data_IF_332435171519
#
_entry.id   IF_332435171519
#
_cell.length_a   1.000
_cell.length_b   1.000
_cell.length_c   1.000
_cell.angle_alpha   90.00
_cell.angle_beta   90.00
_cell.angle_gamma   90.00
#
_symmetry.space_group_name_H-M   'P 1'
#
loop_
_entity.id
_entity.type
_entity.pdbx_description
1 polymer ?
#
# COMPACT_ATOMS: atom_id res chain seq x y z
N UNK A 1 8.60 -41.36 -18.96
CA UNK A 1 7.18 -41.71 -18.76
C UNK A 1 7.02 -40.49 -17.26
N UNK A 2 5.29 -40.23 -17.50
CA UNK A 2 5.51 -38.63 -16.94
C UNK A 2 5.47 -38.71 -15.37
N UNK A 3 5.88 -38.09 -14.76
CA UNK A 3 6.38 -37.24 -13.78
C UNK A 3 4.75 -36.42 -13.19
N UNK A 4 3.22 -37.09 -13.24
CA UNK A 4 2.23 -36.24 -12.29
C UNK A 4 2.93 -36.05 -10.69
N UNK A 5 2.93 -34.95 -10.78
CA UNK A 5 2.62 -34.20 -9.31
C UNK A 5 1.28 -33.42 -9.51
N UNK A 6 0.71 -34.66 -9.28
CA UNK A 6 -1.12 -34.55 -9.35
C UNK A 6 -0.94 -33.47 -7.23
N UNK A 7 -0.94 -32.17 -7.98
CA UNK A 7 -1.34 -31.66 -6.43
C UNK A 7 -2.74 -31.73 -6.38
N UNK A 8 -3.26 -32.50 -5.51
CA UNK A 8 -4.46 -32.54 -5.27
C UNK A 8 -5.08 -31.73 -5.02
N UNK A 9 -6.33 -31.18 -5.83
CA UNK A 9 -7.19 -29.87 -6.18
C UNK A 9 -7.72 -29.87 -4.24
N UNK A 10 -7.12 -29.30 -3.71
CA UNK A 10 -8.30 -28.62 -2.74
C UNK A 10 -9.22 -27.72 -3.23
N UNK A 11 -10.09 -28.36 -3.06
CA UNK A 11 -11.39 -27.37 -3.12
C UNK A 11 -11.22 -25.95 -3.35
N UNK A 12 -11.17 -25.88 -4.59
CA UNK A 12 -10.55 -24.06 -4.90
C UNK A 12 -10.80 -22.73 -4.03
N UNK A 13 -9.72 -22.78 -3.32
CA UNK A 13 -10.63 -21.47 -2.34
C UNK A 13 -10.43 -20.37 -3.85
N UNK A 14 -11.67 -19.96 -4.03
CA UNK A 14 -11.63 -18.86 -5.01
C UNK A 14 -12.13 -17.53 -4.01
N UNK A 15 -11.70 -16.66 -4.92
CA UNK A 15 -12.08 -14.94 -4.07
C UNK A 15 -13.66 -14.67 -4.53
N UNK A 16 -13.99 -14.17 -3.28
CA UNK A 16 -15.61 -14.04 -3.41
C UNK A 16 -15.92 -12.66 -3.76
N UNK A 17 -14.65 -11.98 -4.12
CA UNK A 17 -15.02 -10.78 -4.87
C UNK A 17 -14.89 -11.19 -6.74
N UNK A 18 -13.83 -11.91 -7.09
CA UNK A 18 -13.43 -12.10 -8.85
C UNK A 18 -13.62 -13.30 -9.19
N UNK A 19 -13.85 -14.65 -8.37
CA UNK A 19 -13.72 -16.03 -8.38
C UNK A 19 -11.84 -16.50 -8.91
N UNK A 20 -11.16 -15.65 -9.08
CA UNK A 20 -10.00 -16.33 -9.15
C UNK A 20 -9.15 -17.14 -8.49
N UNK A 21 -8.79 -17.94 -8.39
CA UNK A 21 -8.45 -19.48 -7.85
C UNK A 21 -6.32 -19.15 -7.97
N UNK A 22 -5.83 -18.27 -8.42
CA UNK A 22 -4.54 -18.56 -8.29
C UNK A 22 -3.59 -17.67 -8.04
N UNK A 23 -4.77 -16.45 -6.89
CA UNK A 23 -3.55 -15.25 -6.43
C UNK A 23 -4.00 -15.79 -4.59
N UNK A 24 -2.97 -15.26 -3.80
CA UNK A 24 -3.18 -15.09 -2.16
C UNK A 24 -3.94 -14.58 -1.70
N UNK A 25 -5.16 -15.55 -1.06
CA UNK A 25 -5.96 -15.51 -0.27
C UNK A 25 -6.22 -15.24 1.19
N UNK A 26 -6.83 -14.50 1.46
CA UNK A 26 -7.35 -14.16 2.66
C UNK A 26 -8.70 -14.93 3.18
N UNK A 27 -8.78 -15.46 4.14
CA UNK A 27 -10.09 -15.93 5.02
C UNK A 27 -10.93 -14.54 5.23
N UNK A 28 -12.03 -14.02 4.69
CA UNK A 28 -12.61 -12.66 5.03
C UNK A 28 -13.09 -12.34 6.71
N UNK A 29 -13.38 -14.00 7.21
CA UNK A 29 -13.65 -13.48 8.70
C UNK A 29 -12.25 -14.04 9.90
N UNK A 30 -10.87 -14.12 9.21
CA UNK A 30 -10.00 -14.44 9.67
C UNK A 30 -9.04 -13.28 10.56
N UNK A 31 -8.35 -13.57 11.14
CA UNK A 31 -7.53 -12.44 12.22
C UNK A 31 -6.97 -10.67 11.29
N UNK A 32 -6.39 -11.60 10.04
CA UNK A 32 -5.60 -10.59 9.48
C UNK A 32 -6.55 -9.65 8.99
N UNK A 33 -7.91 -10.21 7.73
CA UNK A 33 -8.80 -9.32 7.70
C UNK A 33 -9.97 -8.33 8.72
N UNK A 34 -9.66 -9.14 10.18
CA UNK A 34 -10.67 -8.35 11.43
C UNK A 34 -9.60 -7.13 11.75
N UNK A 35 -8.58 -7.59 11.71
CA UNK A 35 -7.27 -6.41 11.82
C UNK A 35 -7.44 -5.30 10.68
N UNK A 36 -7.46 -5.49 9.62
CA UNK A 36 -7.36 -4.60 8.16
C UNK A 36 -9.01 -4.16 7.85
N UNK A 37 -9.78 -4.45 8.78
CA UNK A 37 -11.02 -4.40 8.75
C UNK A 37 -11.84 -4.81 7.36
N UNK A 38 -11.79 -5.72 6.35
CA UNK A 38 -11.79 -6.15 5.53
C UNK A 38 -13.00 -6.24 5.17
N UNK A 39 -14.34 -7.06 6.37
CA UNK A 39 -15.42 -7.64 6.07
C UNK A 39 -16.38 -6.19 5.74
N UNK A 40 -15.81 -5.13 6.98
CA UNK A 40 -16.62 -3.61 6.76
C UNK A 40 -16.42 -2.77 5.74
N UNK A 41 -15.09 -3.03 5.19
CA UNK A 41 -14.92 -2.35 3.94
C UNK A 41 -15.58 -3.36 3.09
N UNK A 42 -15.68 -4.41 2.36
CA UNK A 42 -16.70 -4.94 2.03
C UNK A 42 -17.96 -4.45 1.72
N UNK A 43 -18.64 -3.85 3.05
CA UNK A 43 -19.98 -3.95 2.94
C UNK A 43 -20.54 -2.79 2.54
N UNK A 44 -19.43 -1.92 3.38
CA UNK A 44 -19.64 -0.33 2.80
C UNK A 44 -19.30 0.20 0.75
N UNK A 45 -18.34 -0.68 0.59
CA UNK A 45 -17.84 -0.20 -0.65
C UNK A 45 -18.37 -1.06 -1.54
N UNK A 46 -19.02 -2.45 -1.59
CA UNK A 46 -19.48 -3.56 -2.31
C UNK A 46 -20.96 -3.18 -2.22
N UNK A 47 -22.01 -3.49 -3.28
CA UNK A 47 -22.91 -4.07 -3.07
C UNK A 47 -22.87 -5.73 -2.92
N UNK A 48 -22.33 -5.84 -1.65
CA UNK A 48 -22.31 -7.59 -1.67
C UNK A 48 -22.80 -8.22 -0.32
N UNK A 49 -23.52 -8.82 -0.59
CA UNK A 49 -23.75 -9.79 0.73
C UNK A 49 -22.75 -10.54 1.45
N UNK A 50 -22.19 -10.76 2.56
CA UNK A 50 -21.42 -11.00 3.34
C UNK A 50 -21.90 -11.72 4.53
N UNK A 51 -22.08 -13.21 4.55
CA UNK A 51 -22.58 -13.90 5.69
C UNK A 51 -21.79 -15.32 5.93
N UNK A 52 -21.20 -15.38 7.21
CA UNK A 52 -20.60 -15.93 7.76
C UNK A 52 -20.59 -17.82 7.55
N UNK A 53 -22.42 -17.86 7.82
CA UNK A 53 -23.05 -19.09 7.39
C UNK A 53 -23.44 -19.30 5.74
N UNK A 54 -23.26 -18.41 4.73
CA UNK A 54 -23.40 -18.67 3.24
C UNK A 54 -22.63 -19.97 2.93
N UNK A 55 -22.92 -20.85 1.74
CA UNK A 55 -22.34 -21.69 1.17
C UNK A 55 -21.13 -21.08 -0.02
N UNK A 56 -20.72 -19.60 0.23
CA UNK A 56 -19.86 -18.75 -0.51
C UNK A 56 -18.58 -18.79 -0.42
N UNK A 57 -17.85 -18.58 -1.50
CA UNK A 57 -16.69 -18.22 -1.04
C UNK A 57 -15.81 -17.57 0.31
N UNK A 58 -15.44 -18.09 1.41
CA UNK A 58 -14.96 -17.34 2.66
C UNK A 58 -13.95 -16.69 2.81
N UNK A 59 -12.92 -16.75 1.18
CA UNK A 59 -11.91 -15.61 1.00
C UNK A 59 -11.67 -14.58 -0.13
N UNK A 60 -10.96 -13.79 0.04
CA UNK A 60 -10.54 -12.95 -0.93
C UNK A 60 -9.16 -12.65 -1.03
N UNK A 61 -8.89 -12.49 -3.10
CA UNK A 61 -7.67 -12.43 -2.50
C UNK A 61 -7.20 -11.29 -2.94
N UNK A 62 -5.57 -10.98 -2.78
CA UNK A 62 -4.85 -10.02 -2.47
C UNK A 62 -5.01 -8.99 -3.37
N UNK A 63 -5.37 -9.15 -4.53
CA UNK A 63 -5.50 -7.73 -5.24
C UNK A 63 -6.81 -7.25 -5.39
N UNK A 64 -7.99 -8.10 -4.96
CA UNK A 64 -9.65 -7.46 -4.50
C UNK A 64 -9.08 -6.46 -3.15
N UNK A 65 -8.48 -6.72 -2.04
CA UNK A 65 -7.86 -6.75 -1.16
C UNK A 65 -7.41 -5.18 -1.42
N UNK A 66 -6.37 -4.90 -2.58
CA UNK A 66 -5.81 -3.98 -2.79
C UNK A 66 -6.61 -2.61 -3.27
N UNK A 67 -7.61 -3.17 -4.17
CA UNK A 67 -8.34 -2.40 -4.85
C UNK A 67 -9.62 -1.87 -3.17
N UNK A 68 -9.91 -2.64 -2.99
CA UNK A 68 -10.80 -2.51 -1.62
C UNK A 68 -10.33 -1.08 -0.98
N UNK A 69 -9.18 -1.49 -0.62
CA UNK A 69 -8.15 -0.27 0.24
C UNK A 69 -8.72 0.87 -0.48
N UNK A 70 -8.13 1.00 -1.87
CA UNK A 70 -7.94 2.25 -2.57
C UNK A 70 -9.39 2.98 -3.01
N UNK A 71 -10.55 2.18 -2.87
CA UNK A 71 -12.14 2.63 -2.93
C UNK A 71 -12.45 2.97 -1.69
N UNK A 72 -12.15 2.20 -0.43
CA UNK A 72 -12.71 2.44 0.75
C UNK A 72 -11.97 4.04 1.34
N UNK A 73 -10.98 4.33 0.87
CA UNK A 73 -9.78 5.40 0.61
C UNK A 73 -10.80 6.64 0.36
N UNK A 74 -11.11 6.08 -1.38
CA UNK A 74 -11.77 6.84 -1.91
C UNK A 74 -13.71 7.52 -1.35
N UNK A 75 -14.11 6.65 -0.99
CA UNK A 75 -15.14 6.51 -0.20
C UNK A 75 -15.48 7.59 1.21
N UNK A 76 -13.89 7.11 1.86
CA UNK A 76 -13.92 8.06 3.00
C UNK A 76 -13.80 9.52 2.45
N UNK A 77 -12.96 10.12 1.57
CA UNK A 77 -12.50 11.30 0.97
C UNK A 77 -14.10 11.97 0.31
N UNK A 78 -15.07 11.08 -0.27
CA UNK A 78 -16.25 11.72 -0.65
C UNK A 78 -16.81 12.31 0.31
N UNK A 79 -17.06 10.89 1.56
CA UNK A 79 -18.02 11.41 2.82
C UNK A 79 -17.48 12.85 3.48
N UNK A 80 -16.45 12.88 3.42
CA UNK A 80 -15.56 14.05 4.43
C UNK A 80 -16.21 15.10 3.53
N UNK A 81 -15.55 15.32 2.14
CA UNK A 81 -15.77 15.89 1.22
C UNK A 81 -17.45 16.84 1.68
N UNK A 82 -18.14 15.84 0.74
CA UNK A 82 -19.90 16.18 1.45
C UNK A 82 -19.84 17.10 3.06
N UNK A 83 -19.49 16.43 3.80
CA UNK A 83 -19.38 16.57 5.55
C UNK A 83 -18.91 18.34 5.72
N UNK A 84 -17.77 18.31 5.10
CA UNK A 84 -17.33 19.98 4.72
C UNK A 84 -17.93 20.77 4.00
N UNK A 85 -18.67 20.13 3.10
CA UNK A 85 -19.51 21.36 1.96
C UNK A 85 -21.15 21.54 2.96
N UNK A 86 -20.90 20.33 4.06
CA UNK A 86 -22.15 20.93 4.87
C UNK A 86 -22.26 21.40 6.11
N UNK A 87 -20.87 21.94 6.12
CA UNK A 87 -20.33 22.77 7.55
C UNK A 87 -20.33 22.01 8.46
N UNK A 88 -19.64 20.68 8.45
CA UNK A 88 -18.87 20.02 9.60
C UNK A 88 -17.73 20.69 10.09
N UNK A 89 -17.46 21.71 10.95
CA UNK A 89 -15.82 22.23 10.97
C UNK A 89 -15.41 21.64 11.48
N UNK A 90 -15.39 20.38 12.69
CA UNK A 90 -14.64 19.74 13.46
C UNK A 90 -13.96 18.68 12.75
N UNK A 91 -14.73 18.11 10.97
CA UNK A 91 -14.49 16.43 10.54
C UNK A 91 -13.20 17.25 9.63
N UNK A 92 -13.18 18.43 9.20
CA UNK A 92 -11.98 19.04 8.02
C UNK A 92 -10.90 19.11 9.03
N UNK A 93 -11.02 19.21 9.75
CA UNK A 93 -9.57 19.59 10.76
C UNK A 93 -8.94 18.12 10.86
N UNK A 94 -9.37 17.46 11.63
CA UNK A 94 -9.32 15.96 11.90
C UNK A 94 -9.15 15.24 10.83
N UNK A 95 -9.91 15.35 9.68
CA UNK A 95 -9.40 14.32 8.35
C UNK A 95 -7.82 15.13 7.83
N UNK A 96 -7.67 16.32 7.83
CA UNK A 96 -6.31 16.71 7.09
C UNK A 96 -5.13 16.21 7.95
N UNK A 97 -5.08 16.35 9.23
CA UNK A 97 -4.15 16.09 10.02
C UNK A 97 -4.25 14.59 10.09
N UNK A 98 -5.35 13.43 10.07
CA UNK A 98 -5.21 12.08 9.32
C UNK A 98 -3.97 11.84 8.35
N UNK A 99 -4.38 12.87 7.26
CA UNK A 99 -3.81 12.65 6.19
C UNK A 99 -2.39 13.07 6.11
N UNK A 100 -2.14 13.93 6.59
CA UNK A 100 -0.97 14.74 6.92
C UNK A 100 -0.13 13.23 8.03
N UNK A 101 -0.43 12.69 9.00
CA UNK A 101 -0.26 11.96 9.69
C UNK A 101 0.17 10.34 9.15
N UNK A 102 -0.69 9.72 8.43
CA UNK A 102 -0.21 8.81 7.43
C UNK A 102 0.78 8.93 6.18
N UNK A 103 1.04 10.20 5.99
CA UNK A 103 2.30 10.57 4.83
C UNK A 103 3.41 10.54 5.59
N UNK A 104 3.15 11.04 6.88
CA UNK A 104 4.59 11.21 7.54
C UNK A 104 4.86 10.23 8.17
N UNK A 105 4.13 8.98 8.64
CA UNK A 105 3.97 7.90 9.22
C UNK A 105 4.90 7.06 8.06
N UNK A 106 4.37 6.69 6.59
CA UNK A 106 4.65 6.38 5.96
C UNK A 106 6.02 6.95 5.23
N UNK A 107 6.66 8.16 5.49
CA UNK A 107 7.73 9.32 5.32
C UNK A 107 8.77 8.01 6.01
N UNK A 108 8.24 8.03 7.75
CA UNK A 108 9.29 7.89 8.82
C UNK A 108 9.78 6.20 8.63
N UNK A 109 8.53 5.44 8.32
CA UNK A 109 8.81 4.28 7.71
C UNK A 109 10.06 3.77 7.04
N UNK A 110 9.55 4.34 5.41
CA UNK A 110 10.93 4.61 3.75
C UNK A 110 12.28 5.15 4.99
N UNK A 111 12.18 6.17 5.98
CA UNK A 111 13.30 6.27 6.51
C UNK A 111 14.23 5.24 7.64
N UNK A 112 13.37 4.98 8.31
CA UNK A 112 14.12 3.81 9.34
C UNK A 112 14.62 2.35 8.26
N UNK A 113 13.90 1.97 7.14
CA UNK A 113 14.09 0.87 6.41
C UNK A 113 15.59 1.34 5.77
N UNK A 114 15.92 2.66 4.95
CA UNK A 114 17.31 2.53 4.64
C UNK A 114 18.52 2.97 5.61
N UNK A 115 17.97 3.34 6.97
CA UNK A 115 19.15 3.15 7.82
C UNK A 115 19.15 1.93 8.52
N UNK A 116 18.12 0.51 8.65
CA UNK A 116 18.41 -0.36 8.94
C UNK A 116 18.80 -1.38 8.24
N UNK A 117 19.57 -0.35 6.63
CA UNK A 117 20.67 -1.38 6.14
C UNK A 117 21.79 -1.10 6.01
N UNK A 118 21.92 0.13 7.36
CA UNK A 118 23.34 1.04 7.11
C UNK A 118 24.07 0.54 8.10
N UNK A 119 24.29 -0.35 8.84
CA UNK A 119 24.93 -0.73 10.38
C UNK A 119 25.48 -2.09 10.36
N UNK A 120 26.05 -2.28 9.46
CA UNK A 120 27.98 -3.52 9.44
C UNK A 120 28.40 -3.42 8.85
N UNK A 121 29.32 -1.99 9.16
CA UNK A 121 30.47 -1.89 8.89
C UNK A 121 31.33 -2.21 9.92
N UNK A 122 31.84 -3.39 10.79
CA UNK A 122 32.93 -3.80 11.49
C UNK A 122 33.74 -2.69 11.17
N UNK A 123 34.54 -1.80 12.12
CA UNK A 123 35.37 -0.79 12.08
C UNK A 123 36.70 -1.67 12.17
N UNK A 124 37.44 -1.62 11.60
CA UNK A 124 38.75 -2.40 11.68
C UNK A 124 39.21 -1.83 12.92
N UNK A 125 39.59 -2.72 13.62
CA UNK A 125 40.60 -2.19 15.14
C UNK A 125 42.15 -1.86 14.59
N UNK A 126 42.63 -0.66 14.39
CA UNK A 126 43.94 -0.42 15.43
C UNK A 126 44.67 -0.76 14.21
N UNK A 127 45.93 0.22 13.56
CA UNK A 127 47.22 0.54 13.69
C UNK A 127 47.72 1.76 13.52
N UNK A 128 48.44 2.26 14.38
CA UNK A 128 49.43 3.63 14.63
C UNK A 128 48.97 5.05 13.96
N UNK A 129 49.48 6.12 14.29
CA UNK A 129 49.50 7.39 14.02
C UNK A 129 50.59 7.63 13.52
N UNK A 130 50.86 8.08 11.98
CA UNK A 130 52.24 8.60 11.25
C UNK A 130 51.76 10.27 10.78
N UNK A 131 52.28 11.33 10.81
CA UNK A 131 51.88 12.65 10.52
C UNK A 131 52.16 12.86 9.71
N UNK A 132 51.70 13.84 8.40
CA UNK A 132 51.46 14.65 7.41
C UNK A 132 50.83 14.31 6.32
N UNK A 133 49.83 14.89 6.21
CA UNK A 133 49.04 15.36 4.78
C UNK A 133 48.19 16.63 5.33
N UNK A 134 48.06 17.56 4.16
CA UNK A 134 47.82 18.83 4.37
C UNK A 134 45.80 18.65 4.17
N UNK A 135 45.26 19.44 5.17
CA UNK A 135 44.29 19.67 5.24
C UNK A 135 42.66 20.02 4.34
N UNK A 136 43.63 20.15 2.81
CA UNK A 136 43.11 20.83 2.02
C UNK A 136 42.25 19.68 0.37
N UNK A 137 42.13 18.95 1.10
CA UNK A 137 41.86 17.90 -0.36
C UNK A 137 39.98 16.86 0.40
N UNK A 138 39.27 17.74 1.38
CA UNK A 138 37.90 17.56 1.39
C UNK A 138 37.07 17.59 0.82
N UNK A 139 37.41 18.89 0.08
CA UNK A 139 36.01 19.19 -0.44
C UNK A 139 35.67 19.23 -1.86
N UNK A 140 36.54 18.06 -2.63
CA UNK A 140 35.77 17.90 -3.74
C UNK A 140 35.63 16.64 -4.05
N UNK A 141 35.53 15.58 -3.06
CA UNK A 141 34.27 14.28 -3.00
C UNK A 141 33.05 14.33 -3.01
N UNK A 142 32.46 15.54 -2.57
CA UNK A 142 31.32 16.02 -2.32
C UNK A 142 30.87 16.28 -3.95
N UNK A 143 31.39 16.94 -4.41
CA UNK A 143 30.84 18.15 -5.83
C UNK A 143 30.29 16.90 -7.00
N UNK A 144 31.27 15.59 -7.09
CA UNK A 144 31.22 14.76 -7.99
C UNK A 144 30.19 13.30 -8.04
N UNK A 145 29.16 13.70 -6.96
CA UNK A 145 28.23 12.81 -6.92
C UNK A 145 26.52 13.82 -6.98
N UNK A 146 26.60 14.62 -7.70
CA UNK A 146 25.67 15.60 -7.90
C UNK A 146 25.26 16.05 -9.51
N UNK A 147 25.56 14.83 -9.92
CA UNK A 147 25.68 14.93 -11.91
C UNK A 147 25.60 14.07 -12.68
N UNK A 148 24.19 12.92 -11.66
CA UNK A 148 23.87 12.01 -13.29
C UNK A 148 22.45 11.33 -12.78
N UNK A 149 22.08 12.13 -12.79
CA UNK A 149 19.58 11.28 -12.72
C UNK A 149 19.72 12.40 -13.35
N UNK A 150 19.01 11.67 -14.85
CA UNK A 150 17.77 12.40 -15.64
C UNK A 150 16.55 12.38 -14.76
N UNK A 151 15.67 13.88 -15.43
CA UNK A 151 14.47 13.80 -14.88
C UNK A 151 13.15 12.74 -15.05
N UNK A 152 12.69 12.25 -14.23
CA UNK A 152 11.38 11.25 -14.60
C UNK A 152 10.17 11.91 -15.22
N UNK A 153 10.38 11.67 -16.97
CA UNK A 153 9.03 11.89 -17.52
C UNK A 153 7.86 11.79 -17.02
N UNK A 154 6.98 12.62 -16.62
CA UNK A 154 5.79 13.01 -16.41
C UNK A 154 4.99 12.45 -17.37
N UNK A 155 4.30 11.11 -16.59
CA UNK A 155 3.61 9.99 -17.85
C UNK A 155 1.86 10.96 -17.08
N UNK A 156 1.41 11.84 -18.15
CA UNK A 156 0.20 12.40 -18.25
C UNK A 156 -0.93 10.82 -18.41
N UNK A 157 -1.37 10.54 -17.26
CA UNK A 157 -3.18 9.74 -16.94
C UNK A 157 -3.67 10.33 -17.77
N UNK A 158 -4.33 9.87 -18.94
CA UNK A 158 -5.61 10.14 -19.72
C UNK A 158 -6.35 9.28 -18.96
N UNK A 159 -7.51 9.80 -17.93
CA UNK A 159 -8.26 9.06 -17.65
C UNK A 159 -9.68 9.61 -18.12
N UNK A 160 -9.72 8.76 -18.93
CA UNK A 160 -11.33 8.68 -19.37
C UNK A 160 -12.26 7.90 -19.32
N UNK A 161 -12.77 7.85 -18.43
CA UNK A 161 -14.10 7.44 -17.66
C UNK A 161 -15.25 7.72 -18.09
N UNK A 162 -15.77 7.38 -18.98
CA UNK A 162 -17.18 7.45 -19.34
C UNK A 162 -18.27 6.80 -18.78
N UNK A 163 -19.35 7.78 -17.82
CA UNK A 163 -20.15 7.15 -17.21
C UNK A 163 -21.02 6.82 -18.16
N UNK A 164 -21.58 5.73 -18.20
CA UNK A 164 -22.99 5.13 -18.61
C UNK A 164 -24.06 5.90 -17.82
N UNK A 165 -24.93 6.88 -18.89
CA UNK A 165 -26.15 7.38 -18.18
C UNK A 165 -27.58 6.42 -18.19
N UNK A 166 -27.09 5.72 -17.64
CA UNK A 166 -28.41 4.91 -17.84
C UNK A 166 -28.31 3.83 -15.95
N UNK A 167 -28.63 4.49 -15.12
CA UNK A 167 -29.10 4.37 -13.89
C UNK A 167 -29.56 6.36 -12.96
N UNK A 168 -30.42 6.50 -13.28
CA UNK A 168 -31.62 7.02 -12.62
C UNK A 168 -32.64 7.04 -13.88
N UNK A 169 -33.73 6.06 -13.23
CA UNK A 169 -35.03 5.97 -13.67
C UNK A 169 -35.64 5.14 -12.55
#
# INVERSE_FOLDING_TARGET
MANRNKSTPSRSLVCRVCLSSDELQVAIYGAYARDKNIPTKLHVCLPIQLNPHDHLPKTICFRCVAKLDEYYDFYCHSLTSQRIANGEELAVQKYLRRRVDRKLTAAVERRNAREGRGQERAVPASIGPEPSASFLDMKQSQRKRKASQPAPRSKRFHSTYTVPSTVFD
#
